data_IF_098985482608
#
_entry.id   IF_098985482608
#
_cell.length_a   1.000
_cell.length_b   1.000
_cell.length_c   1.000
_cell.angle_alpha   90.00
_cell.angle_beta   90.00
_cell.angle_gamma   90.00
#
_symmetry.space_group_name_H-M   'P 1'
#
loop_
_entity.id
_entity.type
_entity.pdbx_description
1 polymer ?
#
# COMPACT_ATOMS: atom_id res chain seq x y z
N UNK A 1 -32.56 -26.43 -27.41
CA UNK A 1 -31.64 -26.55 -26.13
C UNK A 1 -30.00 -26.88 -26.91
N UNK A 2 -29.95 -25.89 -26.57
CA UNK A 2 -28.19 -25.69 -26.99
C UNK A 2 -27.45 -25.08 -25.93
N UNK A 3 -26.32 -26.19 -24.97
CA UNK A 3 -25.85 -26.48 -24.13
C UNK A 3 -24.91 -24.60 -24.25
N UNK A 4 -24.84 -23.44 -23.45
CA UNK A 4 -23.95 -22.80 -23.25
C UNK A 4 -22.62 -23.01 -22.22
N UNK A 5 -21.93 -23.49 -22.58
CA UNK A 5 -20.52 -23.90 -21.78
C UNK A 5 -19.90 -22.69 -21.48
N UNK A 6 -19.27 -21.82 -20.51
CA UNK A 6 -18.52 -20.64 -20.53
C UNK A 6 -17.21 -21.70 -20.32
N UNK A 7 -16.29 -20.90 -21.75
CA UNK A 7 -15.40 -21.01 -21.86
C UNK A 7 -14.21 -20.71 -20.27
N UNK A 8 -13.66 -21.24 -19.71
CA UNK A 8 -12.64 -20.83 -18.49
C UNK A 8 -11.36 -19.53 -19.03
N UNK A 9 -11.05 -18.71 -18.15
CA UNK A 9 -9.67 -18.03 -18.38
C UNK A 9 -8.96 -17.64 -18.81
N UNK A 10 -9.21 -17.22 -19.71
CA UNK A 10 -8.51 -15.46 -20.84
C UNK A 10 -7.55 -14.58 -19.51
N UNK A 11 -7.54 -14.69 -18.81
CA UNK A 11 -6.93 -13.80 -17.71
C UNK A 11 -5.83 -14.31 -17.46
N UNK A 12 -5.11 -15.53 -17.10
CA UNK A 12 -4.34 -16.34 -15.87
C UNK A 12 -3.40 -16.79 -17.22
N UNK A 13 -3.45 -17.05 -18.57
CA UNK A 13 -2.64 -17.00 -19.37
C UNK A 13 -1.63 -15.97 -19.57
N UNK A 14 -2.32 -14.37 -20.04
CA UNK A 14 -1.41 -13.31 -19.53
C UNK A 14 -0.92 -12.77 -18.65
N UNK A 15 -0.97 -13.39 -17.32
CA UNK A 15 0.17 -13.17 -16.06
C UNK A 15 1.02 -14.34 -16.47
N UNK A 16 0.92 -15.31 -16.20
CA UNK A 16 2.28 -16.42 -16.24
C UNK A 16 2.91 -16.00 -17.59
N UNK A 17 2.55 -15.78 -18.51
CA UNK A 17 3.93 -15.38 -20.04
C UNK A 17 5.09 -14.37 -19.58
N UNK A 18 4.18 -13.27 -18.59
CA UNK A 18 5.18 -12.15 -18.30
C UNK A 18 6.04 -12.56 -17.21
N UNK A 19 5.83 -13.57 -16.86
CA UNK A 19 6.36 -14.01 -15.59
C UNK A 19 7.96 -15.12 -15.81
N UNK A 20 8.20 -15.32 -16.89
CA UNK A 20 9.27 -16.17 -17.31
C UNK A 20 11.05 -15.52 -17.82
N UNK A 21 11.02 -14.83 -17.31
CA UNK A 21 12.69 -14.56 -17.77
C UNK A 21 13.77 -14.41 -16.48
N UNK A 22 13.24 -14.64 -15.11
CA UNK A 22 13.89 -14.00 -14.12
C UNK A 22 14.72 -15.22 -13.61
N UNK A 23 16.18 -15.57 -14.20
CA UNK A 23 16.79 -16.81 -13.19
C UNK A 23 16.87 -16.64 -11.77
N UNK A 24 16.43 -15.57 -10.94
CA UNK A 24 16.79 -15.22 -9.86
C UNK A 24 15.05 -15.54 -9.09
N UNK A 25 13.96 -15.97 -9.68
CA UNK A 25 12.98 -16.29 -9.37
C UNK A 25 13.34 -17.71 -8.38
N UNK A 26 14.48 -18.12 -7.61
CA UNK A 26 14.76 -18.83 -6.93
C UNK A 26 13.33 -18.86 -6.02
N UNK A 27 12.91 -20.04 -5.86
CA UNK A 27 11.68 -20.37 -4.73
C UNK A 27 12.08 -19.71 -3.38
N UNK A 28 11.34 -18.73 -3.22
CA UNK A 28 11.21 -17.74 -1.88
C UNK A 28 10.46 -18.86 -1.25
N UNK A 29 10.43 -19.14 -0.27
CA UNK A 29 10.11 -19.74 1.22
C UNK A 29 8.70 -19.02 1.22
N UNK A 30 7.75 -19.73 1.28
CA UNK A 30 6.45 -19.45 1.49
C UNK A 30 6.32 -18.31 2.55
N UNK A 31 7.02 -18.40 3.43
CA UNK A 31 7.09 -17.26 4.37
C UNK A 31 7.47 -15.94 4.27
N UNK A 32 9.01 -16.23 3.46
CA UNK A 32 9.57 -14.99 2.92
C UNK A 32 9.25 -13.82 1.94
N UNK A 33 8.17 -14.98 1.02
CA UNK A 33 7.16 -14.03 -0.11
C UNK A 33 6.26 -12.73 0.31
N UNK A 34 6.56 -11.51 0.13
CA UNK A 34 5.53 -10.34 0.73
C UNK A 34 4.10 -10.80 -0.99
N UNK A 35 4.65 -11.15 -2.12
CA UNK A 35 3.62 -11.10 -3.11
C UNK A 35 2.43 -11.67 -3.17
N UNK A 36 2.03 -13.08 -2.32
CA UNK A 36 0.89 -12.99 -1.62
C UNK A 36 -0.20 -12.45 -0.63
N UNK A 37 0.89 -11.18 -0.26
CA UNK A 37 0.03 -10.06 0.72
C UNK A 37 -0.84 -9.83 0.28
N UNK A 38 -2.38 -9.80 1.54
CA UNK A 38 -3.43 -8.88 1.29
C UNK A 38 -3.15 -7.53 1.23
N UNK A 39 -4.16 -6.64 0.85
CA UNK A 39 -4.09 -5.21 1.84
C UNK A 39 -4.32 -5.29 2.75
N UNK A 40 -3.73 -4.88 3.83
CA UNK A 40 -3.34 -4.91 5.01
C UNK A 40 -3.73 -5.73 6.14
N UNK A 41 -2.96 -6.91 5.68
CA UNK A 41 -2.28 -8.26 6.00
C UNK A 41 -1.91 -8.04 7.52
N UNK A 42 -0.93 -7.00 7.72
CA UNK A 42 -0.25 -6.73 8.45
C UNK A 42 -1.48 -6.25 10.03
N UNK A 43 -2.41 -6.13 9.51
CA UNK A 43 -3.23 -5.25 10.41
C UNK A 43 -4.13 -6.46 10.28
N UNK A 44 -4.64 -7.37 10.03
CA UNK A 44 -5.37 -8.45 9.87
C UNK A 44 -4.74 -9.40 10.87
N UNK A 45 -3.76 -9.57 10.98
CA UNK A 45 -2.76 -10.52 12.05
C UNK A 45 -2.77 -9.86 13.17
N UNK A 46 -2.06 -8.54 13.36
CA UNK A 46 -2.24 -7.81 14.58
C UNK A 46 -3.72 -7.59 15.41
N UNK A 47 -4.85 -7.72 14.29
CA UNK A 47 -6.13 -8.17 14.96
C UNK A 47 -6.77 -8.99 15.47
N UNK A 48 -6.32 -10.53 14.80
CA UNK A 48 -5.92 -11.61 15.18
C UNK A 48 -5.51 -12.45 16.20
N UNK A 49 -4.07 -11.50 16.34
CA UNK A 49 -3.42 -11.97 17.78
C UNK A 49 -4.04 -10.83 19.19
N UNK A 50 -4.39 -9.73 19.07
CA UNK A 50 -5.27 -9.28 20.06
C UNK A 50 -6.53 -9.49 20.00
N UNK A 51 -7.48 -10.25 20.15
CA UNK A 51 -8.51 -10.22 20.30
C UNK A 51 -9.09 -10.30 21.19
N UNK A 52 -10.21 -9.03 21.37
CA UNK A 52 -10.31 -8.33 22.61
C UNK A 52 -12.21 -8.92 22.30
N UNK A 53 -13.12 -9.40 23.72
CA UNK A 53 -13.65 -10.26 23.19
C UNK A 53 -15.17 -9.53 22.95
N UNK A 54 -15.83 -9.47 21.98
CA UNK A 54 -17.31 -8.34 22.10
C UNK A 54 -17.98 -7.68 23.25
N UNK A 55 -18.22 -8.68 24.37
CA UNK A 55 -18.61 -7.86 25.59
C UNK A 55 -17.65 -6.89 25.63
N UNK A 56 -16.52 -7.65 26.04
CA UNK A 56 -15.33 -6.28 26.71
C UNK A 56 -15.26 -5.14 25.68
N UNK A 57 -15.47 -5.11 24.55
CA UNK A 57 -15.16 -3.66 23.30
C UNK A 57 -16.81 -3.03 23.85
N UNK A 58 -18.00 -4.04 23.91
CA UNK A 58 -19.08 -3.05 24.01
C UNK A 58 -19.14 -2.32 24.87
N UNK A 59 -18.63 -2.77 26.26
CA UNK A 59 -18.31 -2.08 27.43
C UNK A 59 -17.41 -0.92 27.70
N UNK A 60 -16.33 -0.91 26.73
CA UNK A 60 -15.34 0.01 26.88
C UNK A 60 -16.31 1.08 25.92
N UNK A 61 -16.92 1.27 25.42
CA UNK A 61 -17.84 1.74 24.30
C UNK A 61 -18.47 2.60 25.28
N UNK A 62 -19.33 1.87 25.26
CA UNK A 62 -20.43 2.39 27.00
C UNK A 62 -19.57 3.11 27.61
N UNK A 63 -18.23 2.44 28.22
CA UNK A 63 -17.71 4.04 29.09
C UNK A 63 -17.11 4.72 28.33
N UNK A 64 -17.66 5.40 27.05
CA UNK A 64 -17.10 6.60 26.31
C UNK A 64 -15.75 6.17 26.37
N UNK A 65 -14.91 4.73 26.35
CA UNK A 65 -13.23 4.59 25.49
C UNK A 65 -13.77 4.05 24.30
N UNK A 66 -12.66 4.92 23.22
CA UNK A 66 -12.20 4.32 22.54
C UNK A 66 -11.52 3.42 22.31
N UNK A 67 -11.41 2.10 22.38
CA UNK A 67 -10.13 0.50 22.16
C UNK A 67 -9.39 0.48 20.61
N UNK A 68 -8.35 0.47 20.96
CA UNK A 68 -7.46 1.00 19.69
C UNK A 68 -7.61 0.14 18.75
N UNK A 69 -8.10 -1.04 19.05
CA UNK A 69 -8.97 -1.63 18.19
C UNK A 69 -9.99 -1.16 16.92
N UNK A 70 -10.99 0.10 16.98
CA UNK A 70 -11.38 0.37 16.36
C UNK A 70 -10.93 1.56 15.43
N UNK A 71 -9.55 1.80 15.84
CA UNK A 71 -8.85 2.62 15.07
C UNK A 71 -7.91 1.34 13.98
N UNK A 72 -7.84 0.55 14.39
CA UNK A 72 -6.86 -0.57 13.26
C UNK A 72 -8.32 -1.29 12.37
N UNK A 73 -9.26 -1.50 12.88
CA UNK A 73 -10.35 -2.00 11.91
C UNK A 73 -10.44 -1.16 10.97
N UNK A 74 -10.23 1.04 11.62
CA UNK A 74 -10.64 1.79 10.42
C UNK A 74 -9.45 1.81 9.84
N UNK A 75 -8.22 1.48 9.71
CA UNK A 75 -7.37 1.73 8.85
C UNK A 75 -7.37 0.38 7.53
N UNK A 76 -7.77 -0.92 8.23
CA UNK A 76 -7.70 -2.03 7.35
C UNK A 76 -8.69 -1.32 6.59
N UNK A 77 -10.06 -0.91 6.55
CA UNK A 77 -10.96 -0.79 5.47
C UNK A 77 -10.22 0.26 4.71
N UNK A 78 -9.28 1.52 5.31
CA UNK A 78 -9.02 2.28 4.14
C UNK A 78 -7.50 1.30 3.27
N UNK A 79 -7.12 1.11 3.92
CA UNK A 79 -6.10 -0.19 3.30
C UNK A 79 -6.98 -1.39 1.70
N UNK A 80 -7.51 -1.83 2.93
CA UNK A 80 -8.58 -2.53 2.03
C UNK A 80 -9.23 -1.53 0.27
N UNK A 81 -9.74 -0.62 0.77
CA UNK A 81 -10.27 0.02 -0.61
C UNK A 81 -9.42 0.81 -1.19
N UNK A 82 -8.49 0.81 -0.98
CA UNK A 82 -7.07 1.60 -1.57
C UNK A 82 -6.35 0.30 -2.28
N UNK A 83 -6.54 -0.81 -1.19
CA UNK A 83 -5.38 -1.72 -2.04
C UNK A 83 -6.23 -2.61 -3.42
N UNK A 84 -7.43 -2.41 -3.04
CA UNK A 84 -8.39 -3.22 -4.33
C UNK A 84 -8.11 -2.56 -5.53
N UNK A 85 -8.40 -1.06 -5.34
CA UNK A 85 -8.02 -0.02 -6.44
C UNK A 85 -7.11 -0.28 -7.09
N UNK A 86 -5.46 -0.50 -6.55
CA UNK A 86 -4.24 -0.07 -6.53
C UNK A 86 -4.08 -1.54 -7.55
N UNK A 87 -4.73 -3.29 -7.21
CA UNK A 87 -4.68 -4.37 -7.89
C UNK A 87 -5.15 -3.76 -9.08
N UNK A 88 -5.95 -2.99 -9.44
CA UNK A 88 -6.04 -3.56 -11.04
C UNK A 88 -5.26 -2.66 -11.60
N UNK A 89 -4.32 -2.02 -11.87
CA UNK A 89 -3.04 -1.69 -11.97
C UNK A 89 -2.04 -2.83 -12.63
N UNK A 90 -2.52 -3.71 -11.66
CA UNK A 90 -2.00 -4.70 -12.82
C UNK A 90 -1.91 -5.20 -14.69
N UNK A 91 -3.49 -4.10 -14.13
CA UNK A 91 -3.79 -4.44 -16.47
C UNK A 91 -2.33 -3.73 -17.15
N UNK A 92 -2.34 -2.83 -16.28
CA UNK A 92 -1.01 -1.66 -16.83
C UNK A 92 0.56 -1.85 -16.66
N UNK A 93 0.59 -3.27 -16.15
CA UNK A 93 1.96 -3.44 -16.19
C UNK A 93 2.76 -3.23 -14.26
N UNK A 94 1.92 -3.07 -13.66
CA UNK A 94 2.48 -2.51 -12.15
C UNK A 94 2.60 -3.85 -11.57
N UNK A 95 3.48 -3.72 -10.75
CA UNK A 95 3.53 -4.96 -9.52
C UNK A 95 2.87 -4.74 -8.46
N UNK A 96 1.87 -5.03 -7.33
CA UNK A 96 1.52 -4.49 -6.28
C UNK A 96 1.76 -5.36 -4.76
N UNK A 97 2.99 -4.53 -3.75
CA UNK A 97 3.26 -6.05 -2.95
C UNK A 97 2.46 -4.86 -1.90
N UNK A 98 1.53 -5.95 -0.82
CA UNK A 98 0.99 -5.24 0.10
C UNK A 98 1.42 -5.51 1.60
N UNK A 99 1.54 -4.90 2.91
CA UNK A 99 2.00 -4.91 4.15
C UNK A 99 3.33 -5.11 4.03
N UNK A 100 4.33 -4.44 3.28
CA UNK A 100 5.83 -4.82 3.85
C UNK A 100 6.39 -4.50 4.96
N UNK A 101 6.28 -5.15 6.10
CA UNK A 101 7.18 -5.30 7.25
C UNK A 101 8.49 -4.06 6.91
N UNK A 102 8.77 -2.89 8.11
CA UNK A 102 10.04 -2.30 8.15
C UNK A 102 10.10 -1.71 9.44
N UNK A 103 11.39 -2.76 10.40
CA UNK A 103 11.84 -2.37 11.47
C UNK A 103 11.79 -0.64 11.67
N UNK A 104 12.27 -1.08 13.06
CA UNK A 104 11.86 -1.79 14.23
C UNK A 104 9.88 -2.30 14.30
N UNK A 105 8.52 -1.33 13.95
CA UNK A 105 7.88 -1.65 13.76
C UNK A 105 6.53 -0.91 12.87
N UNK A 106 7.21 -0.05 11.76
CA UNK A 106 6.48 0.02 10.47
C UNK A 106 6.55 -0.82 9.74
N UNK A 107 4.97 -0.30 9.00
CA UNK A 107 4.90 -1.53 8.11
C UNK A 107 4.55 -0.34 6.65
N UNK A 108 4.95 -0.45 5.63
CA UNK A 108 4.27 0.02 4.45
C UNK A 108 3.15 -0.62 4.21
N UNK A 109 1.73 -0.16 4.21
CA UNK A 109 0.95 -0.39 3.31
C UNK A 109 0.86 -0.93 1.84
N UNK A 110 1.10 -0.33 0.92
CA UNK A 110 1.37 -0.81 -0.55
C UNK A 110 2.75 -0.05 -1.19
N UNK A 111 3.29 -0.74 -1.84
CA UNK A 111 4.36 -0.66 -2.60
C UNK A 111 3.88 -1.09 -4.01
N UNK A 112 4.20 0.10 -5.25
CA UNK A 112 3.80 -0.52 -6.61
C UNK A 112 5.19 -0.07 -7.35
N UNK A 113 4.98 -1.28 -8.07
CA UNK A 113 6.30 -1.40 -9.04
C UNK A 113 5.90 -1.38 -10.62
N UNK A 114 6.70 -0.30 -11.39
CA UNK A 114 6.01 -0.50 -12.66
C UNK A 114 7.09 1.08 -13.43
N UNK A 115 6.70 0.75 -15.01
CA UNK A 115 6.89 1.55 -15.91
C UNK A 115 6.83 2.91 -15.33
N UNK A 116 6.39 3.42 -14.48
CA UNK A 116 6.53 4.79 -13.83
C UNK A 116 6.95 4.91 -12.60
N UNK A 117 7.95 3.71 -12.59
CA UNK A 117 8.99 3.88 -11.25
C UNK A 117 8.43 3.21 -9.59
N UNK A 118 9.10 3.68 -8.69
CA UNK A 118 8.38 2.76 -7.23
C UNK A 118 7.43 3.99 -6.94
N UNK A 119 6.54 3.42 -6.12
CA UNK A 119 5.58 4.07 -5.46
C UNK A 119 5.43 3.81 -4.13
N UNK A 120 5.51 4.52 -3.03
CA UNK A 120 5.53 3.99 -1.47
C UNK A 120 3.96 4.64 -1.31
N UNK A 121 2.93 3.73 -1.44
CA UNK A 121 1.56 4.52 -0.69
C UNK A 121 0.75 4.15 0.35
N UNK A 122 0.66 5.12 1.67
CA UNK A 122 0.62 5.41 2.61
C UNK A 122 -1.41 5.33 2.29
N UNK A 123 -1.83 4.79 3.30
CA UNK A 123 -3.21 5.09 3.23
C UNK A 123 -3.69 5.00 4.36
N UNK A 124 -4.94 6.68 4.68
CA UNK A 124 -5.65 6.73 5.88
C UNK A 124 -7.44 7.23 5.66
N UNK A 125 -7.78 6.43 6.37
CA UNK A 125 -9.40 5.98 6.07
C UNK A 125 -10.10 7.50 7.24
N UNK A 126 -10.36 8.11 6.44
CA UNK A 126 -11.48 9.36 7.03
C UNK A 126 -12.81 9.20 6.97
N UNK A 127 -13.98 9.60 7.79
CA UNK A 127 -14.89 9.30 7.96
C UNK A 127 -15.60 9.97 7.09
N UNK A 128 -16.41 10.56 6.09
CA UNK A 128 -16.96 11.98 5.91
C UNK A 128 -16.34 13.22 6.23
N UNK A 129 -15.06 13.66 6.48
CA UNK A 129 -14.38 14.72 7.18
C UNK A 129 -13.70 15.30 6.25
N UNK A 130 -14.04 16.72 6.33
CA UNK A 130 -12.93 17.48 5.60
C UNK A 130 -10.88 16.89 5.73
N UNK A 131 -10.45 17.07 5.07
CA UNK A 131 -9.13 16.34 5.52
C UNK A 131 -8.23 18.13 4.68
N UNK A 132 -7.25 18.27 5.82
CA UNK A 132 -6.38 19.14 5.60
C UNK A 132 -4.56 18.33 5.04
N UNK A 133 -4.21 18.72 3.78
CA UNK A 133 -3.14 18.05 3.65
C UNK A 133 -2.05 19.45 3.69
N UNK A 134 -1.23 19.70 5.25
CA UNK A 134 -0.33 20.18 5.24
C UNK A 134 0.99 20.51 4.59
N UNK A 135 2.41 20.96 4.79
CA UNK A 135 3.90 20.50 4.37
C UNK A 135 4.34 18.91 4.95
N UNK A 136 3.70 19.19 6.33
CA UNK A 136 4.62 17.58 6.84
C UNK A 136 3.24 16.91 8.07
N UNK A 137 1.77 17.61 8.01
CA UNK A 137 0.91 17.41 8.55
C UNK A 137 -0.44 16.92 7.77
N UNK A 138 -1.24 15.93 8.44
CA UNK A 138 -2.62 16.01 7.86
C UNK A 138 -3.57 16.26 8.79
N UNK A 139 -4.45 17.28 9.08
CA UNK A 139 -5.86 17.65 9.61
C UNK A 139 -6.83 16.96 9.73
N UNK A 140 -7.72 16.93 10.32
CA UNK A 140 -9.43 16.23 9.90
C UNK A 140 -10.24 17.69 11.11
N UNK A 141 -10.73 17.85 10.43
CA UNK A 141 -11.88 19.20 10.78
C UNK A 141 -11.16 19.79 12.18
N UNK A 142 -11.59 20.55 13.02
CA UNK A 142 -11.16 21.57 13.85
C UNK A 142 -11.32 20.81 15.38
N UNK A 143 -9.87 21.49 16.01
CA UNK A 143 -10.06 20.63 16.98
C UNK A 143 -9.37 19.67 17.52
N UNK A 144 -8.85 18.90 16.13
CA UNK A 144 -7.98 17.65 16.21
C UNK A 144 -6.46 18.16 16.09
N UNK A 145 -5.70 17.55 16.89
CA UNK A 145 -4.17 17.32 16.60
C UNK A 145 -4.02 16.90 15.08
N UNK A 146 -3.07 17.84 14.47
CA UNK A 146 -2.66 17.31 13.09
C UNK A 146 -1.79 16.25 12.78
N UNK A 147 -2.06 15.28 12.56
CA UNK A 147 -0.99 14.03 12.52
C UNK A 147 0.18 14.39 11.55
N UNK A 148 1.46 13.69 11.87
CA UNK A 148 2.52 13.68 11.12
C UNK A 148 2.46 12.46 9.76
N UNK A 149 1.21 12.54 8.95
CA UNK A 149 1.32 11.43 7.92
C UNK A 149 2.00 12.10 6.74
N UNK A 150 1.90 13.30 6.43
CA UNK A 150 3.51 13.16 4.90
C UNK A 150 4.57 13.42 5.60
N UNK A 151 4.84 13.22 6.84
CA UNK A 151 6.17 12.78 7.38
C UNK A 151 6.62 11.14 7.63
N UNK A 152 5.85 10.72 7.89
CA UNK A 152 5.74 9.24 7.70
C UNK A 152 6.00 8.56 5.92
N UNK A 153 5.12 8.84 5.59
CA UNK A 153 4.94 8.92 3.94
C UNK A 153 6.28 9.14 3.42
N UNK A 154 6.46 10.19 3.41
CA UNK A 154 8.22 10.77 2.71
C UNK A 154 9.04 9.64 3.68
N UNK A 155 9.16 9.27 5.61
CA UNK A 155 10.45 8.54 5.70
C UNK A 155 9.89 6.76 4.77
N UNK A 156 8.92 6.29 4.52
CA UNK A 156 8.65 5.48 4.02
C UNK A 156 9.04 5.05 3.03
N UNK A 157 8.78 6.14 1.93
CA UNK A 157 9.60 6.17 0.66
C UNK A 157 11.14 6.01 0.68
N UNK A 158 11.44 7.17 1.59
CA UNK A 158 12.74 6.97 1.64
C UNK A 158 13.84 5.71 1.96
N UNK A 159 13.01 5.00 2.98
CA UNK A 159 13.77 3.88 3.25
C UNK A 159 13.59 2.91 2.54
N UNK A 160 12.22 2.81 1.66
CA UNK A 160 12.30 1.78 0.44
C UNK A 160 12.98 1.59 -0.34
N UNK A 161 13.63 3.06 -0.94
CA UNK A 161 14.52 3.69 -1.85
C UNK A 161 15.75 3.26 -1.23
N UNK A 162 16.35 3.16 0.17
CA UNK A 162 17.34 2.71 0.34
C UNK A 162 17.71 1.40 0.31
N UNK A 163 16.67 0.71 0.68
CA UNK A 163 16.17 -1.06 0.78
C UNK A 163 16.34 -2.11 -0.57
N UNK A 164 15.29 -1.18 -1.25
CA UNK A 164 15.79 -1.29 -2.97
C UNK A 164 16.89 -1.04 -3.56
N UNK A 165 17.08 -0.15 -3.72
CA UNK A 165 19.34 0.42 -3.77
C UNK A 165 19.95 -0.89 -3.64
N UNK A 166 20.14 -0.66 -2.23
CA UNK A 166 20.79 -1.77 -1.72
C UNK A 166 20.97 -3.50 -2.19
N UNK A 167 19.49 -3.97 -2.44
CA UNK A 167 19.57 -5.11 -3.09
C UNK A 167 19.27 -4.89 -4.58
N UNK A 168 18.93 -3.99 -5.20
CA UNK A 168 18.87 -4.37 -6.40
C UNK A 168 20.33 -3.90 -7.00
N UNK A 169 20.93 -3.41 -6.30
CA UNK A 169 22.31 -2.97 -6.80
C UNK A 169 22.83 -1.73 -7.97
N UNK A 170 21.28 -1.65 -8.52
CA UNK A 170 21.46 0.16 -8.52
C UNK A 170 20.49 1.31 -8.11
N UNK A 171 20.41 2.28 -8.50
CA UNK A 171 19.46 3.41 -8.03
C UNK A 171 18.22 3.55 -8.11
N UNK A 172 17.22 3.16 -7.20
CA UNK A 172 16.20 2.79 -7.31
C UNK A 172 15.37 3.76 -6.52
N UNK A 173 14.66 4.71 -6.95
CA UNK A 173 13.82 5.93 -6.67
C UNK A 173 12.67 5.38 -6.10
N UNK A 174 12.01 5.82 -4.75
CA UNK A 174 10.43 5.49 -4.40
C UNK A 174 10.14 6.70 -3.96
N UNK A 175 9.04 7.07 -4.38
CA UNK A 175 7.96 7.75 -4.48
C UNK A 175 7.03 8.28 -3.32
N UNK A 176 6.66 8.71 -2.10
CA UNK A 176 5.74 8.96 -1.51
C UNK A 176 4.31 9.31 -2.43
N UNK A 177 3.74 8.07 -1.91
CA UNK A 177 1.83 8.79 -2.59
C UNK A 177 0.86 8.71 -1.18
N UNK A 178 0.52 9.37 -0.76
CA UNK A 178 -0.65 9.53 0.15
C UNK A 178 -2.21 9.18 -0.09
N UNK A 179 -2.36 8.74 0.06
CA UNK A 179 -3.87 8.30 -0.17
C UNK A 179 -4.94 8.06 1.14
N UNK A 180 -6.31 8.94 0.71
CA UNK A 180 -7.49 8.92 1.53
C UNK A 180 -8.48 7.80 0.61
N UNK A 181 -9.23 7.32 1.90
CA UNK A 181 -10.66 6.44 1.69
C UNK A 181 -11.56 7.35 2.49
N UNK A 182 -12.77 7.80 2.04
CA UNK A 182 -13.98 8.04 2.80
C UNK A 182 -13.67 9.20 3.23
N UNK A 183 -12.66 10.41 2.76
CA UNK A 183 -12.67 11.91 2.79
C UNK A 183 -13.63 12.18 2.11
N UNK A 184 -14.70 13.66 2.75
CA UNK A 184 -15.58 14.06 2.34
C UNK A 184 -14.99 15.23 1.16
N UNK A 185 -13.96 16.00 1.38
CA UNK A 185 -13.07 16.74 0.76
C UNK A 185 -11.30 16.71 1.08
N UNK A 186 -10.54 17.03 0.19
CA UNK A 186 -8.99 17.13 0.73
C UNK A 186 -8.40 18.26 0.35
N UNK A 187 -8.07 19.30 0.73
CA UNK A 187 -7.82 20.65 0.66
C UNK A 187 -5.88 20.51 0.49
N UNK A 188 -5.59 20.59 -0.45
CA UNK A 188 -3.81 20.81 0.11
C UNK A 188 -3.29 22.15 0.08
N UNK A 189 -2.44 22.10 0.91
CA UNK A 189 -1.68 23.50 1.11
C UNK A 189 -0.59 23.68 -0.59
N UNK A 190 -0.47 24.86 -0.57
CA UNK A 190 0.39 25.17 -1.62
C UNK A 190 1.67 25.03 -1.21
N UNK A 191 2.42 24.79 -0.04
CA UNK A 191 3.68 24.27 0.25
C UNK A 191 4.18 22.71 -0.06
N UNK A 192 2.67 21.92 -0.15
CA UNK A 192 3.25 20.55 -0.17
C UNK A 192 4.22 20.31 -1.49
N UNK A 193 5.19 19.65 -0.65
CA UNK A 193 6.18 19.10 -2.14
C UNK A 193 6.33 17.78 -1.90
N UNK A 194 6.83 17.24 -2.96
CA UNK A 194 7.17 15.56 -3.54
C UNK A 194 6.47 14.13 -2.98
N UNK A 195 5.28 14.64 -2.56
CA UNK A 195 4.29 13.84 -2.04
C UNK A 195 2.98 13.58 -2.92
N UNK A 196 3.00 12.33 -3.45
CA UNK A 196 1.58 12.91 -4.27
C UNK A 196 0.32 12.16 -3.78
N UNK A 197 -0.54 13.44 -3.41
CA UNK A 197 -2.14 12.77 -2.67
C UNK A 197 -2.84 12.03 -4.01
N UNK A 198 -3.61 11.22 -3.32
CA UNK A 198 -5.06 10.44 -4.17
C UNK A 198 -5.54 10.59 -2.99
N UNK A 199 -6.96 11.62 -3.61
CA UNK A 199 -8.01 12.54 -3.19
C UNK A 199 -9.30 11.56 -2.69
N UNK A 200 -9.35 10.62 -3.35
CA UNK A 200 -9.81 9.07 -3.18
C UNK A 200 -10.07 8.03 -3.66
N UNK A 201 -9.71 6.89 -3.91
CA UNK A 201 -9.73 5.88 -4.61
C UNK A 201 -9.93 5.62 -6.13
N UNK A 202 -10.90 6.35 -6.25
CA UNK A 202 -11.59 6.58 -7.57
C UNK A 202 -10.53 7.58 -8.64
N UNK A 203 -9.16 8.07 -8.28
CA UNK A 203 -8.42 8.97 -8.84
C UNK A 203 -6.78 7.96 -8.70
N UNK A 204 -6.84 6.67 -8.17
CA UNK A 204 -6.10 5.86 -8.18
C UNK A 204 -5.70 5.10 -9.53
N UNK A 205 -6.33 5.19 -11.08
CA UNK A 205 -6.28 4.75 -12.33
C UNK A 205 -5.18 5.70 -12.73
N UNK A 206 -5.19 7.08 -12.36
CA UNK A 206 -4.02 8.16 -12.86
C UNK A 206 -2.74 7.61 -12.60
N UNK A 207 -2.86 7.03 -11.38
CA UNK A 207 -0.95 6.43 -11.10
C UNK A 207 -0.69 4.84 -12.46
N UNK A 208 -1.44 4.40 -12.56
CA UNK A 208 -1.34 3.46 -14.06
C UNK A 208 -0.89 4.39 -15.25
N UNK A 209 -1.10 5.15 -15.33
CA UNK A 209 -0.76 6.10 -16.55
C UNK A 209 0.75 6.85 -16.72
N UNK A 210 1.29 6.27 -15.18
CA UNK A 210 2.47 6.66 -14.98
C UNK A 210 3.66 5.75 -15.72
N UNK A 211 4.54 6.20 -16.68
CA UNK A 211 5.47 5.74 -16.96
C UNK A 211 6.69 6.18 -17.72
N UNK A 212 8.07 5.23 -18.20
CA UNK A 212 8.95 6.12 -19.01
C UNK A 212 9.99 6.42 -17.38
N UNK A 213 10.12 6.05 -16.64
CA UNK A 213 10.63 5.87 -15.67
C UNK A 213 11.80 4.49 -15.23
N UNK A 214 11.24 3.42 -16.01
CA UNK A 214 11.72 1.94 -15.11
C UNK A 214 11.73 1.13 -16.49
N UNK A 215 12.63 0.88 -17.11
CA UNK A 215 12.75 0.21 -18.17
C UNK A 215 12.22 -1.78 -17.83
N UNK A 216 11.88 -2.57 -18.51
CA UNK A 216 10.43 -3.59 -18.01
C UNK A 216 11.75 -4.35 -16.96
N UNK A 217 13.26 -4.64 -17.55
CA UNK A 217 13.84 -5.54 -16.95
C UNK A 217 14.45 -4.90 -15.60
N UNK A 218 14.46 -3.83 -15.41
CA UNK A 218 14.28 -2.88 -14.00
C UNK A 218 13.28 -3.46 -13.41
N UNK A 219 12.11 -2.99 -14.05
CA UNK A 219 11.11 -3.51 -13.33
C UNK A 219 10.97 -4.92 -12.38
N UNK A 220 11.23 -5.95 -12.73
CA UNK A 220 11.11 -7.11 -13.09
C UNK A 220 12.12 -7.51 -11.98
N UNK A 221 12.84 -6.80 -11.18
CA UNK A 221 14.40 -6.82 -11.10
C UNK A 221 14.25 -5.96 -9.59
N UNK A 222 13.32 -5.32 -9.74
CA UNK A 222 12.87 -4.40 -8.69
C UNK A 222 11.77 -5.25 -7.59
N UNK A 223 10.56 -5.69 -8.37
CA UNK A 223 9.90 -6.64 -8.09
C UNK A 223 10.45 -7.55 -7.36
N UNK A 224 11.19 -8.56 -8.08
CA UNK A 224 12.30 -9.77 -7.16
C UNK A 224 12.91 -9.80 -6.21
N UNK A 225 13.49 -8.22 -6.05
CA UNK A 225 14.44 -7.97 -4.32
C UNK A 225 12.79 -7.24 -3.27
N UNK A 226 11.83 -6.22 -3.86
CA UNK A 226 10.86 -6.22 -3.20
C UNK A 226 10.01 -7.45 -2.45
N UNK A 227 9.90 -8.42 -3.29
CA UNK A 227 8.71 -9.48 -2.79
C UNK A 227 9.68 -10.27 -1.45
N UNK A 228 10.82 -10.31 -1.66
CA UNK A 228 11.85 -10.23 -0.30
C UNK A 228 11.89 -10.71 0.72
N UNK A 229 10.67 -11.06 1.98
CA UNK A 229 10.56 -10.35 2.92
C UNK A 229 11.99 -9.96 3.80
N UNK A 230 13.35 -10.78 3.51
CA UNK A 230 14.18 -10.63 4.38
C UNK A 230 15.32 -8.98 3.65
N UNK A 231 14.75 -8.90 2.52
CA UNK A 231 14.93 -7.73 2.24
C UNK A 231 15.01 -6.57 3.17
N UNK A 232 13.69 -6.32 3.61
CA UNK A 232 13.30 -5.34 4.41
C UNK A 232 13.64 -5.78 5.68
N UNK A 233 14.12 -6.57 6.55
CA UNK A 233 14.31 -6.96 7.67
C UNK A 233 15.53 -6.67 8.35
N UNK A 234 16.29 -6.49 6.97
CA UNK A 234 18.32 -6.56 7.45
C UNK A 234 18.36 -5.07 6.84
N UNK A 235 17.10 -4.06 6.68
CA UNK A 235 17.07 -2.95 6.12
C UNK A 235 18.25 -1.84 7.31
#
# INVERSE_FOLDING_TARGET
MSDFRPEPGAHEGKQETRYASDPDRLFLPPDDDLAPNRPGEALRVRLAEQPRARPALWCARLLGRRPPQDAWHRQLLGEQAVGTALDQLAADGWYVIHSIPLPPAAVIGHLLIGPGGVLCVGTHHVRGARVRVGEDTVGTGRGREPQPYVRECRQHARRAAYVLTRGCRFRVEARPVLAFAGAADVELDPALRDVRVIRDERDIPLLGRLGGVLAPDRVERVYTVARNRRTWLRA
#
